data_IF_440956460336
#
_entry.id   IF_440956460336
#
_cell.length_a   1.000
_cell.length_b   1.000
_cell.length_c   1.000
_cell.angle_alpha   90.00
_cell.angle_beta   90.00
_cell.angle_gamma   90.00
#
_symmetry.space_group_name_H-M   'P 1'
#
loop_
_entity.id
_entity.type
_entity.pdbx_description
1 polymer ?
#
# COMPACT_ATOMS: atom_id res chain seq x y z
N UNK A 1 -9.79 -14.00 -10.44
CA UNK A 1 -8.35 -15.13 -10.07
C UNK A 1 -7.16 -14.25 -9.20
N UNK A 2 -6.84 -14.26 -8.27
CA UNK A 2 -5.92 -14.22 -7.58
C UNK A 2 -4.69 -13.48 -7.48
N UNK A 3 -4.35 -12.45 -8.02
CA UNK A 3 -3.40 -11.71 -8.28
C UNK A 3 -2.20 -11.44 -6.87
N UNK A 4 -1.43 -12.39 -6.60
CA UNK A 4 -0.21 -12.67 -6.13
C UNK A 4 0.90 -11.66 -6.19
N UNK A 5 1.67 -10.59 -5.50
CA UNK A 5 2.64 -9.65 -5.58
C UNK A 5 3.80 -10.72 -5.87
N UNK A 6 4.60 -10.71 -7.04
CA UNK A 6 5.89 -10.98 -7.07
C UNK A 6 6.58 -10.47 -7.13
N UNK A 7 8.11 -11.01 -7.64
CA UNK A 7 9.00 -10.27 -7.58
C UNK A 7 8.93 -8.98 -8.68
N UNK A 8 8.42 -9.44 -9.80
CA UNK A 8 8.51 -8.66 -11.14
C UNK A 8 7.04 -7.51 -10.85
N UNK A 9 6.65 -7.51 -10.05
CA UNK A 9 5.85 -6.46 -9.51
C UNK A 9 6.51 -5.47 -8.59
N UNK A 10 7.95 -5.29 -8.21
CA UNK A 10 8.15 -4.53 -7.46
C UNK A 10 8.90 -3.31 -8.13
N UNK A 11 8.99 -2.56 -7.38
CA UNK A 11 10.19 -1.47 -7.97
C UNK A 11 11.48 -1.33 -7.55
N UNK A 12 12.31 -1.21 -8.73
CA UNK A 12 13.60 -1.40 -8.59
C UNK A 12 13.94 -0.09 -7.13
N UNK A 13 15.19 0.06 -6.82
CA UNK A 13 15.11 0.86 -5.20
C UNK A 13 15.52 2.02 -6.21
N UNK A 14 16.19 2.29 -7.36
CA UNK A 14 15.96 3.76 -7.98
C UNK A 14 14.56 4.22 -8.08
N UNK A 15 13.73 3.49 -9.21
CA UNK A 15 12.14 3.41 -9.68
C UNK A 15 11.31 4.36 -8.31
N UNK A 16 11.96 3.63 -7.00
CA UNK A 16 11.17 4.03 -5.74
C UNK A 16 11.74 5.08 -5.35
N UNK A 17 12.79 5.36 -5.17
CA UNK A 17 13.88 6.39 -4.83
C UNK A 17 12.61 7.76 -5.28
N UNK A 18 13.23 7.53 -6.78
CA UNK A 18 12.55 8.72 -7.89
C UNK A 18 10.55 9.03 -7.51
N UNK A 19 9.72 8.01 -7.33
CA UNK A 19 8.58 8.26 -7.22
C UNK A 19 8.03 8.12 -5.85
N UNK A 20 8.48 7.71 -4.85
CA UNK A 20 8.47 7.66 -3.14
C UNK A 20 7.17 8.70 -2.88
N UNK A 21 7.45 10.18 -3.62
CA UNK A 21 6.00 10.77 -2.89
C UNK A 21 4.92 11.06 -3.78
N UNK A 22 4.57 10.71 -4.67
CA UNK A 22 3.49 10.39 -5.71
C UNK A 22 2.62 8.33 -5.04
N UNK A 23 4.14 7.72 -5.15
CA UNK A 23 3.87 6.78 -4.22
C UNK A 23 3.12 6.06 -3.28
N UNK A 24 3.67 6.94 -2.13
CA UNK A 24 3.21 7.36 -1.19
C UNK A 24 1.74 8.20 -1.16
N UNK A 25 1.37 9.15 -1.71
CA UNK A 25 0.24 9.85 -2.27
C UNK A 25 -0.60 8.93 -2.22
N UNK A 26 -0.09 8.44 -3.04
CA UNK A 26 -1.57 7.36 -3.92
C UNK A 26 -1.82 6.01 -3.09
N UNK A 27 -0.74 5.24 -2.45
CA UNK A 27 -1.08 4.60 -1.61
C UNK A 27 -1.67 5.14 -0.33
N UNK A 28 -1.81 6.37 0.04
CA UNK A 28 -2.47 6.74 1.85
C UNK A 28 -3.91 7.05 1.05
N UNK A 29 -4.17 7.72 -0.02
CA UNK A 29 -5.45 7.68 -0.39
C UNK A 29 -6.49 6.32 -0.84
N UNK A 30 -5.77 5.18 -0.63
CA UNK A 30 -6.07 3.83 -1.14
C UNK A 30 -6.46 3.16 0.20
N UNK A 31 -5.71 3.64 1.61
CA UNK A 31 -5.52 3.14 2.79
C UNK A 31 -7.10 4.15 3.15
N UNK A 32 -6.97 5.17 3.56
CA UNK A 32 -7.87 5.92 3.75
C UNK A 32 -9.74 4.92 4.11
N UNK A 33 -9.67 4.42 2.17
CA UNK A 33 -10.83 3.93 1.88
C UNK A 33 -10.95 2.45 2.36
N UNK A 34 -9.64 2.10 2.92
CA UNK A 34 -9.73 0.58 3.61
C UNK A 34 -9.67 0.45 5.47
N UNK A 35 -9.94 1.58 5.79
CA UNK A 35 -9.32 1.26 7.10
C UNK A 35 -10.37 1.78 8.16
N UNK A 36 -10.86 0.79 9.14
CA UNK A 36 -11.70 1.02 10.17
C UNK A 36 -10.97 1.35 11.61
N UNK A 37 -11.26 1.87 12.45
CA UNK A 37 -11.37 2.49 13.64
C UNK A 37 -12.08 1.54 14.54
N UNK A 38 -11.31 0.69 15.51
CA UNK A 38 -12.12 -0.28 16.46
C UNK A 38 -11.77 0.15 17.71
N UNK A 39 -12.99 1.30 17.95
CA UNK A 39 -12.68 1.94 19.19
C UNK A 39 -11.71 3.12 19.06
N UNK A 40 -11.04 3.73 20.36
CA UNK A 40 -9.70 4.23 20.08
C UNK A 40 -8.87 3.98 19.97
N UNK A 41 -7.94 2.97 20.63
CA UNK A 41 -7.06 2.36 19.93
C UNK A 41 -6.18 1.43 19.19
N UNK A 42 -7.87 0.74 18.13
CA UNK A 42 -7.26 -0.02 17.34
C UNK A 42 -7.73 0.50 16.32
N UNK A 43 -6.66 0.51 14.78
CA UNK A 43 -7.11 0.44 13.49
C UNK A 43 -6.86 -1.17 12.79
N UNK A 44 -8.14 -1.78 12.05
CA UNK A 44 -7.59 -2.40 10.87
C UNK A 44 -7.36 -1.40 9.75
N UNK A 45 -6.60 -2.23 8.71
CA UNK A 45 -5.92 -1.64 7.67
C UNK A 45 -6.68 -3.25 7.02
N UNK A 46 -7.94 -3.03 6.18
CA UNK A 46 -7.92 -4.14 5.15
C UNK A 46 -6.80 -4.06 3.62
N UNK A 47 -5.78 -4.85 4.00
CA UNK A 47 -4.84 -4.95 2.78
C UNK A 47 -5.08 -5.42 1.85
N UNK A 48 -4.79 -4.80 0.50
CA UNK A 48 -4.87 -5.43 -0.86
C UNK A 48 -3.59 -5.55 -1.49
N UNK A 49 -2.87 -5.53 -2.77
CA UNK A 49 -1.85 -5.61 -3.58
C UNK A 49 -1.14 -4.24 -3.61
N UNK A 50 -1.74 -3.62 -3.64
CA UNK A 50 -1.40 -1.86 -3.39
C UNK A 50 -0.91 -1.95 -2.20
N UNK A 51 -1.23 -2.02 -1.42
CA UNK A 51 -1.57 -1.80 0.30
C UNK A 51 0.27 -2.36 0.55
N UNK A 52 -0.02 -4.11 0.22
CA UNK A 52 1.12 -4.58 0.43
C UNK A 52 2.71 -4.31 0.05
N UNK A 53 2.50 -3.90 -1.56
CA UNK A 53 3.38 -3.47 -2.38
C UNK A 53 4.24 -2.25 -1.96
N UNK A 54 3.65 -1.36 -1.65
CA UNK A 54 3.92 -0.10 -0.53
C UNK A 54 4.41 -0.32 0.85
N UNK A 55 4.63 -1.30 1.38
CA UNK A 55 4.92 -2.05 2.75
C UNK A 55 6.63 -2.34 2.35
#
# INVERSE_FOLDING_TARGET
>A
MTNLLKREDLFSLEEYAEQRSNIRKNVMNVKKLREVNLGEHIRLLFENHQTVQYQ
#
